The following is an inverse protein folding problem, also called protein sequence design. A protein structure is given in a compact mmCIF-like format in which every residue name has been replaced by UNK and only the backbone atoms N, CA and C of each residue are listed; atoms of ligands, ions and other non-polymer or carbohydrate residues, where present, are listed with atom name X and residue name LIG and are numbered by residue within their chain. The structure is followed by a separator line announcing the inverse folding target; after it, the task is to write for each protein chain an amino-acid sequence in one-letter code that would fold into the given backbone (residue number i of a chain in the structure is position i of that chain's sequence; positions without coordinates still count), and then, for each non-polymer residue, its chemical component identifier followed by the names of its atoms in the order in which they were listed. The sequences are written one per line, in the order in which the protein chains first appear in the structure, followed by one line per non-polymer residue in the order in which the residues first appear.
data_IF_713094821367
#
_entry.id   IF_713094821367
#
_cell.length_a   1.000
_cell.length_b   1.000
_cell.length_c   1.000
_cell.angle_alpha   90.00
_cell.angle_beta   90.00
_cell.angle_gamma   90.00
#
_symmetry.space_group_name_H-M   'P 1'
#
loop_
_entity.id
_entity.type
_entity.pdbx_description
1 polymer ?
#
# COMPACT_ATOMS: atom_id res chain seq x y z
N UNK A 1 -14.21 3.16 11.14
CA UNK A 1 -13.95 3.24 9.89
C UNK A 1 -12.96 2.78 8.98
N UNK A 2 -13.03 1.89 8.46
CA UNK A 2 -11.90 0.79 7.98
C UNK A 2 -10.78 1.87 7.11
N UNK A 3 -9.85 2.29 7.48
CA UNK A 3 -8.85 3.51 6.60
C UNK A 3 -8.50 2.81 5.46
N UNK A 4 -8.47 1.73 5.35
CA UNK A 4 -7.98 0.59 4.21
C UNK A 4 -8.70 0.69 3.40
N UNK A 5 -10.34 0.76 3.29
CA UNK A 5 -11.32 0.50 2.89
C UNK A 5 -11.31 1.97 2.29
N UNK A 6 -11.13 2.78 2.87
CA UNK A 6 -11.29 4.47 2.42
C UNK A 6 -10.33 4.77 1.58
N UNK A 7 -9.23 4.31 1.40
CA UNK A 7 -8.21 4.69 0.73
C UNK A 7 -8.36 3.91 -0.67
N UNK A 8 -8.54 2.32 -0.38
CA UNK A 8 -9.09 1.89 -1.72
C UNK A 8 -10.42 2.64 -2.37
N UNK A 9 -11.62 3.02 -1.91
CA UNK A 9 -12.36 3.87 -2.57
C UNK A 9 -12.30 5.02 -3.01
N UNK A 10 -11.17 5.84 -2.87
CA UNK A 10 -10.74 7.06 -3.00
C UNK A 10 -9.43 6.71 -4.00
N UNK A 11 -8.86 5.73 -4.15
CA UNK A 11 -7.65 5.17 -5.37
C UNK A 11 -7.92 4.57 -6.50
N UNK A 12 -9.10 4.60 -6.77
CA UNK A 12 -9.53 3.60 -7.78
C UNK A 12 -9.22 2.76 -7.97
N UNK A 13 -9.64 1.49 -6.09
CA UNK A 13 -9.54 0.49 -5.93
C UNK A 13 -8.00 0.03 -5.79
N UNK A 14 -7.07 1.20 -5.50
CA UNK A 14 -5.48 0.94 -5.48
C UNK A 14 -4.84 0.92 -6.72
N UNK A 15 -5.62 1.41 -7.38
CA UNK A 15 -4.51 1.51 -8.77
C UNK A 15 -3.82 3.31 -8.84
N UNK A 16 -4.27 4.10 -8.21
CA UNK A 16 -3.78 5.52 -7.76
C UNK A 16 -2.43 5.42 -7.78
N UNK A 17 -2.42 4.32 -6.43
CA UNK A 17 -1.11 4.18 -5.40
C UNK A 17 -0.45 3.75 -6.06
N UNK A 18 -0.50 2.79 -6.82
CA UNK A 18 0.37 2.09 -8.21
C UNK A 18 0.68 3.21 -8.96
N UNK A 19 0.10 4.05 -9.42
CA UNK A 19 0.50 5.07 -10.37
C UNK A 19 1.53 6.40 -10.21
N UNK A 20 0.85 6.43 -8.36
CA UNK A 20 1.75 7.70 -7.89
C UNK A 20 3.40 6.65 -7.18
N UNK A 21 3.64 5.66 -6.93
CA UNK A 21 4.66 5.26 -6.40
C UNK A 21 5.45 4.43 -7.22
N UNK A 22 4.96 3.78 -8.62
CA UNK A 22 5.79 2.99 -9.44
C UNK A 22 6.33 4.19 -9.98
N UNK A 23 7.76 3.84 -10.14
CA UNK A 23 9.06 4.61 -11.29
C UNK A 23 9.17 4.53 -12.41
N UNK A 24 8.27 4.05 -13.22
CA UNK A 24 7.70 3.91 -14.46
C UNK A 24 6.50 3.69 -14.88
N UNK A 25 6.14 4.16 -16.20
CA UNK A 25 5.22 4.30 -16.95
C UNK A 25 4.90 2.46 -16.89
N UNK A 26 3.31 2.26 -16.92
CA UNK A 26 2.80 1.00 -17.01
C UNK A 26 1.54 1.01 -17.48
N UNK A 27 1.15 -0.24 -18.40
CA UNK A 27 -0.52 -0.24 -18.80
C UNK A 27 -1.33 -1.16 -18.03
N UNK A 28 -1.90 -1.02 -17.49
CA UNK A 28 -2.29 -2.65 -16.78
C UNK A 28 -2.92 -3.37 -17.95
N UNK A 29 -2.64 -5.00 -17.31
CA UNK A 29 -2.74 -6.20 -17.96
C UNK A 29 -1.82 -6.69 -18.93
N UNK A 30 -0.58 -5.06 -19.07
CA UNK A 30 0.35 -5.26 -19.91
C UNK A 30 1.33 -5.55 -19.53
N UNK A 31 2.20 -6.86 -19.50
CA UNK A 31 3.99 -6.61 -18.59
C UNK A 31 4.83 -5.88 -19.00
N UNK A 32 5.33 -5.71 -18.13
CA UNK A 32 6.56 -4.54 -17.93
C UNK A 32 7.64 -5.00 -16.86
N UNK A 33 8.81 -4.90 -17.21
CA UNK A 33 9.74 -4.96 -15.99
C UNK A 33 9.60 -4.81 -14.98
N UNK A 34 10.14 -5.35 -13.82
CA UNK A 34 9.97 -5.08 -12.31
C UNK A 34 10.92 -4.49 -12.16
N UNK A 35 10.69 -2.54 -11.42
CA UNK A 35 11.51 -2.10 -11.31
C UNK A 35 12.41 -2.50 -9.71
N UNK A 36 11.91 -3.36 -9.15
CA UNK A 36 12.52 -3.81 -7.88
C UNK A 36 13.88 -4.59 -7.74
N UNK A 37 13.92 -5.40 -8.76
CA UNK A 37 15.07 -5.86 -9.38
C UNK A 37 15.84 -5.68 -10.60
N UNK A 38 16.90 -5.87 -10.90
CA UNK A 38 17.66 -6.38 -12.72
C UNK A 38 16.44 -7.50 -13.07
N UNK A 39 15.17 -7.24 -13.43
CA UNK A 39 14.63 -7.74 -14.32
C UNK A 39 14.90 -7.96 -15.78
N UNK A 40 14.82 -9.28 -16.33
CA UNK A 40 15.83 -9.31 -17.91
C UNK A 40 14.93 -9.18 -18.90
N UNK A 41 13.47 -9.69 -18.41
CA UNK A 41 12.47 -9.55 -19.20
C UNK A 41 11.10 -9.16 -18.76
N UNK A 42 10.28 -8.83 -19.61
CA UNK A 42 8.86 -8.02 -18.85
C UNK A 42 8.15 -9.00 -18.36
N UNK A 43 8.01 -8.98 -17.10
CA UNK A 43 7.19 -10.38 -16.29
C UNK A 43 6.61 -10.03 -15.07
N UNK A 44 6.52 -8.65 -14.63
CA UNK A 44 5.29 -7.95 -13.99
C UNK A 44 4.23 -7.47 -14.49
N UNK A 45 2.59 -7.42 -14.22
CA UNK A 45 1.48 -6.48 -14.35
C UNK A 45 1.13 -5.90 -13.55
N UNK A 46 0.11 -5.16 -13.43
CA UNK A 46 -0.89 -4.81 -12.85
C UNK A 46 -2.34 -4.86 -13.36
N UNK A 47 -2.81 -5.69 -12.63
CA UNK A 47 -4.57 -5.99 -12.64
C UNK A 47 -5.10 -5.90 -11.77
N UNK A 48 -6.65 -5.66 -12.40
CA UNK A 48 -7.63 -5.88 -11.59
C UNK A 48 -7.73 -7.05 -10.94
N UNK A 49 -8.00 -7.65 -10.15
CA UNK A 49 -8.79 -9.37 -9.07
C UNK A 49 -10.07 -8.66 -9.17
N UNK A 50 -10.57 -9.86 -10.05
CA UNK A 50 -12.01 -10.25 -9.58
C UNK A 50 -12.19 -10.73 -8.43
N UNK A 51 -11.55 -11.13 -7.75
CA UNK A 51 -11.93 -11.77 -6.12
C UNK A 51 -11.58 -10.69 -5.48
N UNK A 52 -10.67 -10.17 -4.88
CA UNK A 52 -10.89 -9.14 -4.12
C UNK A 52 -11.62 -7.66 -4.88
N UNK A 53 -12.02 -7.13 -6.07
CA UNK A 53 -12.53 -6.25 -6.65
C UNK A 53 -11.59 -4.85 -6.63
N UNK A 54 -10.14 -5.16 -5.90
CA UNK A 54 -9.12 -4.45 -6.25
C UNK A 54 -7.91 -4.31 -7.26
N UNK A 55 -6.83 -3.46 -7.47
CA UNK A 55 -5.69 -3.65 -8.24
C UNK A 55 -5.01 -4.14 -7.21
N UNK A 56 -4.24 -5.38 -8.63
CA UNK A 56 -2.52 -6.12 -7.68
C UNK A 56 -1.34 -6.29 -8.64
N UNK A 57 -0.64 -6.25 -7.92
CA UNK A 57 0.75 -6.50 -8.85
C UNK A 57 1.07 -8.01 -8.98
N UNK A 58 1.07 -7.92 -10.09
CA UNK A 58 1.72 -9.54 -10.10
C UNK A 58 3.24 -9.76 -10.68
N UNK A 59 3.97 -10.72 -10.48
CA UNK A 59 5.53 -11.27 -11.14
C UNK A 59 5.16 -12.34 -11.62
N UNK A 60 5.82 -12.26 -12.72
CA UNK A 60 5.63 -14.07 -13.14
C UNK A 60 7.19 -14.80 -13.15
N UNK A 61 8.11 -13.53 -13.34
CA UNK A 61 9.15 -13.89 -13.21
C UNK A 61 10.08 -14.32 -11.48
N UNK A 62 9.43 -13.47 -10.48
CA UNK A 62 9.52 -14.02 -9.44
C UNK A 62 8.44 -13.71 -8.32
N UNK A 63 7.84 -14.30 -8.21
CA UNK A 63 6.31 -14.17 -7.48
C UNK A 63 6.50 -13.93 -6.05
N UNK A 64 7.81 -13.26 -4.84
CA UNK A 64 8.01 -12.52 -4.47
C UNK A 64 8.28 -11.05 -4.15
N UNK A 65 7.75 -10.80 -5.23
CA UNK A 65 7.73 -9.04 -5.75
C UNK A 65 5.60 -9.47 -6.47
N UNK A 66 4.99 -9.67 -5.89
CA UNK A 66 3.44 -9.66 -6.17
C UNK A 66 2.69 -9.30 -4.89
N UNK A 67 2.10 -8.54 -4.79
CA UNK A 67 1.30 -7.65 -4.12
C UNK A 67 0.04 -6.80 -4.12
N UNK A 68 -0.40 -6.32 -3.36
CA UNK A 68 -1.60 -5.37 -3.55
C UNK A 68 -0.68 -3.81 -3.35
N UNK A 69 -1.51 -3.12 -3.51
CA UNK A 69 -0.83 -1.68 -3.64
C UNK A 69 -0.49 -1.05 -2.53
N UNK A 70 -0.80 -1.60 -0.95
CA UNK A 70 -0.42 -1.53 0.18
C UNK A 70 1.30 -2.20 0.48
N UNK A 71 1.19 -3.35 -0.07
CA UNK A 71 2.40 -4.07 0.03
C UNK A 71 3.38 -3.37 -0.82
N UNK A 72 2.82 -3.01 -1.84
CA UNK A 72 4.01 -1.98 -3.17
C UNK A 72 4.64 -0.76 -2.56
N UNK A 73 3.31 0.33 -1.83
CA UNK A 73 4.04 1.37 -1.64
C UNK A 73 4.66 1.44 -0.46
N UNK A 74 4.61 0.05 0.68
CA UNK A 74 5.59 -0.11 1.41
C UNK A 74 7.15 -0.41 1.18
N UNK A 75 7.05 -1.36 0.18
CA UNK A 75 8.25 -1.58 -0.46
C UNK A 75 8.95 -0.45 -1.28
N UNK A 76 8.37 0.55 -1.96
CA UNK A 76 8.66 1.53 -2.28
C UNK A 76 9.24 2.70 -1.03
N UNK A 77 8.33 2.54 0.09
CA UNK A 77 8.64 3.58 0.71
C UNK A 77 10.12 2.73 1.96
N UNK A 78 10.44 1.43 1.45
CA UNK A 78 11.46 1.30 2.38
C UNK A 78 10.42 0.61 3.85
N UNK A 79 9.90 0.24 3.81
CA UNK A 79 8.69 -0.58 5.07
C UNK A 79 8.69 -1.63 5.28
N UNK A 80 7.90 -1.88 6.06
CA UNK A 80 7.80 -3.79 6.38
C UNK A 80 6.22 -3.37 6.70
N UNK A 81 5.52 -3.81 5.45
CA UNK A 81 4.01 -4.08 5.25
C UNK A 81 3.43 -4.95 6.28
N UNK A 82 3.94 -5.40 7.44
CA UNK A 82 3.65 -6.08 8.27
C UNK A 82 3.59 -5.50 9.60
N UNK A 83 4.50 -4.63 9.53
CA UNK A 83 5.07 -4.12 11.15
C UNK A 83 4.28 -2.73 10.81
N UNK A 84 4.57 -2.27 9.69
CA UNK A 84 4.53 -0.53 9.73
C UNK A 84 3.09 -0.44 8.80
N UNK A 85 2.25 -1.21 8.88
CA UNK A 85 1.18 -0.88 7.97
C UNK A 85 0.16 0.32 8.22
N UNK A 86 0.05 0.83 9.66
CA UNK A 86 -0.53 2.00 10.12
C UNK A 86 0.24 3.20 9.48
N UNK A 87 1.45 3.34 9.18
CA UNK A 87 2.62 3.86 9.03
C UNK A 87 2.57 4.07 7.20
N UNK A 88 2.32 2.91 6.77
CA UNK A 88 2.27 2.91 5.33
C UNK A 88 0.69 3.65 4.88
N UNK A 89 -0.57 3.30 5.46
CA UNK A 89 -1.46 3.71 5.37
C UNK A 89 -1.95 5.49 5.74
N UNK A 90 -1.31 5.87 6.67
CA UNK A 90 -0.69 7.45 7.14
C UNK A 90 -0.09 8.07 5.64
N UNK A 91 0.93 7.44 5.22
CA UNK A 91 1.74 7.83 3.88
C UNK A 91 0.85 8.36 2.77
N UNK A 92 0.29 7.14 2.55
CA UNK A 92 -1.04 7.07 1.06
C UNK A 92 -1.28 8.03 1.21
N UNK A 93 -2.25 8.44 2.45
CA UNK A 93 -3.19 9.55 2.66
C UNK A 93 -2.34 10.80 2.51
N UNK A 94 -1.37 10.94 3.28
CA UNK A 94 -0.56 12.37 2.94
C UNK A 94 -0.23 12.98 1.55
N UNK A 95 0.40 11.76 0.80
CA UNK A 95 0.57 11.44 -0.33
C UNK A 95 0.59 11.78 -1.61
N UNK A 96 -1.13 11.16 -1.58
CA UNK A 96 -2.04 11.34 -2.63
C UNK A 96 -2.81 12.41 -1.96
N UNK A 97 -3.36 12.66 -0.98
CA UNK A 97 -3.48 14.41 -0.44
C UNK A 97 -5.01 13.78 -0.48
N UNK A 98 -5.13 12.37 0.25
CA UNK A 98 -6.33 12.01 0.04
C UNK A 98 -7.83 12.16 1.46
N UNK A 99 -6.95 12.98 2.19
CA UNK A 99 -7.77 13.71 3.31
C UNK A 99 -8.83 12.76 4.48
N UNK A 100 -8.04 11.39 4.52
CA UNK A 100 -8.91 11.07 5.21
C UNK A 100 -8.81 11.26 6.79
N UNK A 101 -9.36 10.79 7.73
CA UNK A 101 -9.20 11.09 8.96
C UNK A 101 -8.55 9.58 9.98
N UNK A 102 -7.42 9.46 10.19
CA UNK A 102 -7.05 8.22 10.74
C UNK A 102 -6.68 9.02 12.14
N UNK A 103 -7.72 8.29 12.92
CA UNK A 103 -8.08 8.45 14.31
C UNK A 103 -6.83 7.65 14.93
N UNK A 104 -5.83 7.84 15.29
CA UNK A 104 -5.02 7.59 16.59
C UNK A 104 -5.40 7.01 17.51
N UNK A 105 -6.05 5.99 18.17
CA UNK A 105 -6.24 5.48 19.79
C UNK A 105 -4.65 5.61 20.11
N UNK A 106 -4.45 6.60 20.67
CA UNK A 106 -3.68 6.81 21.95
C UNK A 106 -4.53 5.84 22.50
N UNK A 107 -3.79 4.87 23.14
CA UNK A 107 -3.39 4.02 24.14
C UNK A 107 -3.03 4.88 25.36
N UNK A 108 -4.71 5.46 26.09
CA UNK A 108 -4.05 6.33 27.09
C UNK A 108 -4.16 5.18 28.21
N UNK A 109 -2.89 4.62 28.75
CA UNK A 109 -2.74 3.38 30.05
C UNK A 109 -3.58 3.94 30.98
N UNK A 110 -4.59 3.59 31.79
CA UNK A 110 -5.06 4.21 33.06
C UNK A 110 -4.30 4.03 34.09
N UNK A 111 -3.00 3.47 33.64
CA UNK A 111 -2.29 3.56 35.54
C UNK A 111 -1.27 4.14 35.66
N UNK A 112 -1.57 5.27 36.35
CA UNK A 112 -1.25 6.18 37.47
C UNK A 112 -2.17 6.87 38.07
N UNK A 113 -3.29 6.20 38.96
CA UNK A 113 -3.83 7.39 39.49
C UNK A 113 -4.38 6.46 40.94
N UNK A 114 -2.58 6.96 41.85
CA UNK A 114 -2.73 6.84 43.11
C UNK A 114 -1.73 7.55 43.88
N UNK A 115 -3.05 9.00 45.03
CA UNK A 115 -2.23 9.19 45.84
C UNK A 115 -1.05 9.79 46.58
N UNK A 116 -1.03 11.27 46.60
CA UNK A 116 -0.02 11.99 47.22
C UNK A 116 -0.97 12.08 48.31
N UNK A 117 -0.45 11.70 49.75
CA UNK A 117 -0.36 12.03 50.96
C UNK A 117 -0.95 13.59 51.42
#
# INVERSE_FOLDING_TARGET
MNIKEEILSRTNKGLDVFCFYMPIDFVPKRNFRNPLYDDKRASCNIYLDNKSGCYRMKDFGNDAYSGDCFWFAATMLGLDVRKDFVKVLETINRDLQLNICIERKEHSNPHTMMMKP
#
